data_IF_056113172192
#
_entry.id   IF_056113172192
#
_cell.length_a   1.000
_cell.length_b   1.000
_cell.length_c   1.000
_cell.angle_alpha   90.00
_cell.angle_beta   90.00
_cell.angle_gamma   90.00
#
_symmetry.space_group_name_H-M   'P 1'
#
loop_
_entity.id
_entity.type
_entity.pdbx_description
1 polymer ?
#
# COMPACT_ATOMS: atom_id res chain seq x y z
N UNK A 1 -4.26 -13.04 14.61
CA UNK A 1 -4.75 -13.42 13.69
C UNK A 1 -6.53 -14.06 13.59
N UNK A 2 -6.60 -14.29 14.60
CA UNK A 2 -8.16 -14.18 15.54
C UNK A 2 -8.86 -12.70 15.44
N UNK A 3 -8.25 -11.96 15.62
CA UNK A 3 -8.80 -10.75 15.91
C UNK A 3 -8.78 -9.99 14.62
N UNK A 4 -7.94 -10.20 14.05
CA UNK A 4 -7.09 -8.94 12.63
C UNK A 4 -8.31 -10.08 11.59
N UNK A 5 -8.34 -11.01 11.59
CA UNK A 5 -8.90 -11.60 10.43
C UNK A 5 -10.53 -11.43 9.72
N UNK A 6 -11.11 -10.72 10.72
CA UNK A 6 -13.06 -11.03 10.15
C UNK A 6 -12.49 -9.52 9.48
N UNK A 7 -11.74 -8.55 9.99
CA UNK A 7 -11.70 -7.09 9.12
C UNK A 7 -11.23 -7.04 7.91
N UNK A 8 -10.29 -7.98 7.74
CA UNK A 8 -9.16 -8.02 7.13
C UNK A 8 -10.02 -8.89 5.50
N UNK A 9 -10.94 -10.41 5.83
CA UNK A 9 -11.60 -10.73 5.50
C UNK A 9 -12.67 -9.42 4.43
N UNK A 10 -13.25 -8.55 5.24
CA UNK A 10 -14.25 -7.71 5.08
C UNK A 10 -13.86 -6.59 4.74
N UNK A 11 -12.57 -6.24 4.37
CA UNK A 11 -12.43 -5.17 3.19
C UNK A 11 -11.70 -6.32 1.95
N UNK A 12 -11.21 -6.91 1.71
CA UNK A 12 -10.96 -7.79 0.59
C UNK A 12 -12.74 -8.03 0.48
N UNK A 13 -13.72 -8.54 0.78
CA UNK A 13 -15.11 -8.57 0.15
C UNK A 13 -15.42 -7.46 -0.63
N UNK A 14 -15.78 -6.13 0.50
CA UNK A 14 -16.06 -4.92 0.00
C UNK A 14 -15.45 -4.66 -1.27
N UNK A 15 -14.04 -4.56 -1.29
CA UNK A 15 -13.40 -3.85 -2.59
C UNK A 15 -13.88 -5.04 -4.10
N UNK A 16 -13.98 -6.28 -3.62
CA UNK A 16 -14.27 -7.29 -4.64
C UNK A 16 -15.56 -7.14 -5.59
N UNK A 17 -16.12 -6.51 -4.11
CA UNK A 17 -17.78 -6.75 -4.67
C UNK A 17 -17.82 -5.37 -5.29
N UNK A 18 -17.18 -4.10 -5.03
CA UNK A 18 -17.25 -2.68 -5.49
C UNK A 18 -16.08 -2.12 -6.26
N UNK A 19 -15.28 -2.77 -6.40
CA UNK A 19 -14.10 -2.53 -7.11
C UNK A 19 -13.33 -1.10 -6.85
N UNK A 20 -13.67 -1.23 -5.59
CA UNK A 20 -13.57 0.24 -4.95
C UNK A 20 -12.85 0.24 -3.87
N UNK A 21 -11.58 1.16 -3.13
CA UNK A 21 -11.35 1.67 -1.89
C UNK A 21 -12.02 2.38 -1.20
N UNK A 22 -12.38 1.60 0.13
CA UNK A 22 -13.04 2.87 1.13
C UNK A 22 -12.33 3.94 1.58
N UNK A 23 -12.81 5.08 1.37
CA UNK A 23 -11.86 6.38 1.48
C UNK A 23 -10.97 6.56 2.53
N UNK A 24 -9.71 6.89 2.06
CA UNK A 24 -8.31 7.38 2.90
C UNK A 24 -8.01 5.58 2.91
N UNK A 25 -7.87 4.35 2.36
CA UNK A 25 -7.56 3.83 2.47
C UNK A 25 -6.03 3.45 1.70
N UNK A 26 -6.07 4.31 0.10
CA UNK A 26 -4.77 4.65 -0.27
C UNK A 26 -4.18 5.85 -0.10
N UNK A 27 -4.50 6.75 1.41
CA UNK A 27 -3.54 7.62 2.01
C UNK A 27 -1.70 7.19 2.93
N UNK A 28 -1.18 8.17 2.46
CA UNK A 28 -0.08 7.25 2.10
C UNK A 28 1.01 8.39 3.14
N UNK A 29 2.01 8.50 4.21
CA UNK A 29 2.75 9.10 4.71
C UNK A 29 3.98 8.97 3.36
N UNK A 30 4.90 10.03 3.53
CA UNK A 30 6.09 9.56 2.27
C UNK A 30 7.17 10.33 3.98
N UNK A 31 8.10 9.49 4.02
CA UNK A 31 8.97 9.24 4.72
C UNK A 31 10.57 9.69 3.75
N UNK A 32 10.82 11.20 4.33
CA UNK A 32 12.55 11.04 3.36
C UNK A 32 14.01 10.40 4.51
N UNK A 33 14.12 9.42 3.25
CA UNK A 33 15.61 8.77 3.92
C UNK A 33 16.79 9.48 3.29
N UNK A 34 17.70 9.95 4.31
CA UNK A 34 18.55 10.24 3.57
C UNK A 34 19.62 9.61 2.90
N UNK A 35 20.48 9.84 2.13
CA UNK A 35 20.84 8.70 1.13
C UNK A 35 22.32 9.48 1.50
N UNK A 36 23.19 10.31 2.04
CA UNK A 36 24.46 10.79 2.44
C UNK A 36 24.31 11.41 3.89
N UNK A 37 25.16 11.36 4.43
CA UNK A 37 25.52 12.08 5.87
C UNK A 37 25.05 13.56 6.04
N UNK A 38 25.28 14.23 5.50
CA UNK A 38 25.03 15.63 5.11
C UNK A 38 23.90 16.12 4.18
N UNK A 39 22.59 15.64 3.87
CA UNK A 39 21.76 15.95 2.69
C UNK A 39 21.61 17.44 2.80
N UNK A 40 21.87 17.97 1.50
CA UNK A 40 21.66 19.72 1.41
C UNK A 40 20.78 19.74 0.17
N UNK A 41 20.31 18.90 -0.96
CA UNK A 41 19.47 18.67 -1.80
C UNK A 41 18.30 17.94 -1.36
N UNK A 42 16.78 18.05 -2.39
CA UNK A 42 15.70 17.18 -1.78
C UNK A 42 16.31 15.97 -2.59
N UNK A 43 17.28 15.91 -3.77
CA UNK A 43 17.34 14.73 -4.57
C UNK A 43 18.22 14.29 -3.47
N UNK A 44 19.10 14.81 -2.48
CA UNK A 44 19.93 13.63 -1.77
C UNK A 44 18.67 13.11 0.01
N UNK A 45 17.66 13.17 -0.62
CA UNK A 45 16.80 12.16 0.14
C UNK A 45 16.06 10.95 -1.07
N UNK A 46 15.84 9.97 -0.50
CA UNK A 46 15.05 8.59 -0.85
C UNK A 46 13.86 8.69 -0.25
N UNK A 47 12.37 9.00 -1.21
CA UNK A 47 11.24 9.04 -0.81
C UNK A 47 10.55 7.85 -0.33
N UNK A 48 10.40 7.14 0.79
CA UNK A 48 9.43 6.09 0.44
C UNK A 48 8.17 6.14 1.29
N UNK A 49 7.14 5.87 0.10
CA UNK A 49 5.53 5.53 0.72
C UNK A 49 5.09 4.95 1.54
N UNK A 50 5.06 5.28 2.81
CA UNK A 50 4.48 4.24 3.74
C UNK A 50 2.79 4.61 3.75
N UNK A 51 2.01 3.41 2.87
CA UNK A 51 0.77 3.54 2.83
C UNK A 51 0.45 2.22 3.44
N UNK A 52 -0.80 1.75 4.16
CA UNK A 52 -1.24 1.00 4.39
C UNK A 52 -1.30 -0.34 4.02
N UNK A 53 -0.84 -1.69 5.07
CA UNK A 53 -0.72 -2.77 4.82
C UNK A 53 -2.10 -3.90 3.57
N UNK A 54 -3.44 -3.40 4.06
CA UNK A 54 -4.31 -3.83 3.31
C UNK A 54 -4.54 -3.00 1.34
N UNK A 55 -4.11 -2.06 1.49
CA UNK A 55 -4.07 -1.61 0.12
C UNK A 55 -3.11 -2.04 -0.94
N UNK A 56 -1.88 -2.56 -0.04
CA UNK A 56 -0.18 -3.60 -0.19
C UNK A 56 -0.99 -4.78 -0.91
N UNK A 57 -1.86 -5.22 -0.48
CA UNK A 57 -2.02 -6.56 -0.22
C UNK A 57 -2.82 -6.87 -1.17
N UNK A 58 -3.94 -6.16 -1.62
CA UNK A 58 -5.10 -5.65 -3.08
C UNK A 58 -4.10 -5.36 -3.91
N UNK A 59 -3.44 -4.90 -4.52
CA UNK A 59 -2.37 -4.22 -5.17
C UNK A 59 -1.47 -5.56 -5.35
N UNK A 60 -1.45 -6.24 -4.69
CA UNK A 60 -0.20 -7.44 -5.00
C UNK A 60 -1.12 -8.51 -5.28
N UNK A 61 -2.49 -8.67 -4.95
CA UNK A 61 -3.47 -9.50 -5.84
C UNK A 61 -3.65 -9.59 -7.16
N UNK A 62 -4.27 -8.21 -7.14
CA UNK A 62 -4.28 -7.76 -8.89
C UNK A 62 -3.29 -7.88 -9.42
N UNK A 63 -1.97 -7.76 -8.81
CA UNK A 63 -0.55 -8.05 -9.67
C UNK A 63 -0.02 -9.00 -10.19
N UNK A 64 -0.69 -9.86 -9.05
CA UNK A 64 -0.61 -11.44 -9.47
C UNK A 64 -1.53 -12.10 -10.59
N UNK A 65 -2.65 -11.48 -10.60
CA UNK A 65 -3.44 -11.92 -11.42
C UNK A 65 -3.06 -11.05 -12.86
N UNK A 66 -3.20 -10.31 -13.14
CA UNK A 66 -2.01 -9.11 -14.20
C UNK A 66 -1.24 -10.51 -15.09
N UNK A 67 -0.17 -10.99 -13.73
CA UNK A 67 0.97 -11.65 -14.43
C UNK A 67 0.59 -13.11 -14.79
N UNK A 68 -0.93 -13.44 -14.87
CA UNK A 68 -1.25 -14.48 -15.34
C UNK A 68 -1.83 -14.67 -17.03
N UNK A 69 -2.15 -12.51 -17.86
CA UNK A 69 -2.64 -12.72 -18.52
C UNK A 69 -1.50 -11.95 -19.61
N UNK A 70 -0.36 -11.78 -19.05
CA UNK A 70 0.32 -10.84 -19.65
C UNK A 70 1.36 -11.73 -19.58
#
# INVERSE_FOLDING_TARGET
WQELKPDFLRFLDEFFVNASFPKGSNSSFIALIPKVKEPQAINDFRPISLIGCTYKIIVKLLANRLRKVM
#
